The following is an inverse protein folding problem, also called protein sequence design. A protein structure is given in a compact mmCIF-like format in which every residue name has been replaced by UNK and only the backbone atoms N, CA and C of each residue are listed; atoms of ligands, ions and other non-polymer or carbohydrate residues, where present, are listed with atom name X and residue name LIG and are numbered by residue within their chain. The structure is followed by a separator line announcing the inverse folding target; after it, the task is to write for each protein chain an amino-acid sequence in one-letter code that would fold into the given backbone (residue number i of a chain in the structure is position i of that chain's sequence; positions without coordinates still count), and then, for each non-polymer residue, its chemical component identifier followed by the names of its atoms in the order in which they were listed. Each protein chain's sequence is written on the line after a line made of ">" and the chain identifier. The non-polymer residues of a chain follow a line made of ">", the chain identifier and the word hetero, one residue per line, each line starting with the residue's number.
data_IF_009260320947
#
_entry.id   IF_009260320947
#
_cell.length_a   1.000
_cell.length_b   1.000
_cell.length_c   1.000
_cell.angle_alpha   90.00
_cell.angle_beta   90.00
_cell.angle_gamma   90.00
#
_symmetry.space_group_name_H-M   'P 1'
#
loop_
_entity.id
_entity.type
_entity.pdbx_description
1 polymer ?
#
# COMPACT_ATOMS: atom_id res chain seq x y z
N UNK A 1 23.32 -9.52 3.81
CA UNK A 1 22.90 -9.94 2.92
C UNK A 1 21.69 -8.97 2.17
N UNK A 2 21.31 -8.19 1.33
CA UNK A 2 20.83 -7.12 1.39
C UNK A 2 19.55 -7.94 0.28
N UNK A 3 18.65 -8.17 1.58
CA UNK A 3 16.92 -8.71 1.43
C UNK A 3 16.40 -7.55 0.77
N UNK A 4 16.80 -7.04 -0.60
CA UNK A 4 15.96 -5.99 -1.54
C UNK A 4 14.64 -6.76 -1.70
N UNK A 5 13.66 -6.76 -1.42
CA UNK A 5 12.26 -7.21 -1.47
C UNK A 5 11.21 -5.81 -2.38
N UNK A 6 12.44 -5.12 -3.13
CA UNK A 6 11.50 -4.75 -4.29
C UNK A 6 12.54 -4.89 -5.35
N UNK A 7 12.28 -6.40 -6.00
CA UNK A 7 12.99 -6.72 -7.33
C UNK A 7 11.35 -7.39 -7.88
N UNK A 8 10.20 -7.53 -7.33
CA UNK A 8 8.94 -7.87 -8.52
C UNK A 8 8.21 -6.59 -8.91
N UNK A 9 8.04 -5.79 -8.27
CA UNK A 9 7.01 -4.81 -8.13
C UNK A 9 7.21 -3.84 -10.32
N UNK A 10 8.39 -4.67 -10.65
CA UNK A 10 8.79 -3.58 -12.12
C UNK A 10 8.63 -4.83 -13.53
N UNK A 11 8.36 -6.11 -13.10
CA UNK A 11 8.18 -7.47 -14.52
C UNK A 11 7.43 -7.70 -14.69
N UNK A 12 6.19 -7.05 -14.20
CA UNK A 12 4.83 -7.75 -15.25
C UNK A 12 4.76 -6.90 -16.12
N UNK A 13 5.43 -6.86 -17.19
CA UNK A 13 5.45 -7.13 -18.86
C UNK A 13 4.22 -8.10 -19.20
N UNK A 14 2.88 -8.30 -18.49
CA UNK A 14 1.83 -8.53 -18.97
C UNK A 14 1.37 -8.63 -20.46
N UNK A 15 1.64 -9.11 -21.82
CA UNK A 15 1.35 -9.04 -22.80
C UNK A 15 -0.45 -8.62 -22.57
N UNK A 16 -0.97 -7.29 -22.87
CA UNK A 16 -2.33 -7.35 -22.51
C UNK A 16 -3.14 -6.38 -21.17
N UNK A 17 -2.14 -6.26 -20.84
CA UNK A 17 -2.79 -5.38 -19.37
C UNK A 17 -2.41 -4.01 -19.94
N UNK A 18 -3.59 -3.38 -20.04
CA UNK A 18 -4.15 -2.14 -19.88
C UNK A 18 -3.88 -0.95 -19.10
N UNK A 19 -3.57 0.25 -19.50
CA UNK A 19 -3.75 0.93 -18.15
C UNK A 19 -4.39 2.33 -18.74
N UNK A 20 -4.78 2.61 -17.44
CA UNK A 20 -6.28 3.50 -17.31
C UNK A 20 -5.50 5.29 -17.64
N UNK A 21 -5.76 6.06 -18.39
CA UNK A 21 -5.10 7.30 -18.57
C UNK A 21 -6.67 8.02 -18.04
N UNK A 22 -6.17 9.45 -17.75
CA UNK A 22 -7.33 10.34 -17.04
C UNK A 22 -6.66 11.90 -18.01
N UNK A 23 -7.85 12.47 -18.54
CA UNK A 23 -7.87 13.74 -19.33
C UNK A 23 -7.31 14.92 -18.51
N UNK A 24 -7.52 15.14 -17.35
CA UNK A 24 -7.57 15.90 -16.01
C UNK A 24 -6.51 15.18 -14.96
N UNK A 25 -5.85 16.37 -14.11
CA UNK A 25 -5.70 15.37 -12.63
C UNK A 25 -6.63 15.24 -11.70
N UNK A 26 -6.62 13.83 -11.10
CA UNK A 26 -7.45 13.61 -10.28
C UNK A 26 -7.02 13.71 -8.95
N UNK A 27 -8.07 13.68 -7.93
CA UNK A 27 -9.62 13.63 -7.99
C UNK A 27 -10.01 15.30 -8.80
N UNK A 28 -11.09 14.88 -9.63
CA UNK A 28 -11.48 16.24 -10.39
C UNK A 28 -12.29 17.51 -9.37
N UNK A 29 -11.79 18.71 -9.46
CA UNK A 29 -11.84 19.57 -8.21
C UNK A 29 -11.79 19.24 -7.01
N UNK A 30 -10.81 18.85 -6.68
CA UNK A 30 -9.69 18.60 -5.50
C UNK A 30 -8.58 19.90 -5.70
N UNK A 31 -7.89 19.86 -4.40
CA UNK A 31 -7.18 20.86 -3.86
C UNK A 31 -5.98 20.94 -4.13
N UNK A 32 -4.92 21.51 -4.25
CA UNK A 32 -3.50 21.02 -4.45
C UNK A 32 -3.11 20.32 -2.98
N UNK A 33 -2.74 19.25 -2.71
CA UNK A 33 -2.08 18.79 -1.62
C UNK A 33 -0.72 19.10 -0.98
N UNK A 34 -0.60 20.06 0.01
CA UNK A 34 0.78 20.68 0.84
C UNK A 34 1.67 20.32 1.77
N UNK A 35 1.32 18.92 2.15
CA UNK A 35 1.70 18.13 3.61
C UNK A 35 2.75 17.48 2.80
N UNK A 36 3.58 16.95 3.85
CA UNK A 36 4.63 15.56 3.79
C UNK A 36 3.20 14.78 3.97
N UNK A 37 4.00 13.27 2.48
CA UNK A 37 3.42 11.90 2.17
C UNK A 37 3.71 11.40 3.09
N UNK A 38 4.96 11.15 4.07
CA UNK A 38 5.17 10.13 4.76
C UNK A 38 4.85 10.84 6.18
N UNK A 39 4.38 12.16 6.83
CA UNK A 39 4.35 12.35 7.95
C UNK A 39 2.65 11.91 7.84
N UNK A 40 2.05 12.35 6.52
CA UNK A 40 0.59 11.88 6.44
C UNK A 40 0.20 10.40 6.61
N UNK A 41 0.86 9.56 6.15
CA UNK A 41 0.98 8.08 6.49
C UNK A 41 1.11 7.67 8.21
N UNK A 42 2.65 8.03 8.35
CA UNK A 42 2.74 7.90 9.73
C UNK A 42 2.01 8.69 10.92
N UNK A 43 1.64 9.42 10.65
CA UNK A 43 0.54 9.81 11.82
C UNK A 43 -0.85 9.34 11.62
N UNK A 44 -1.35 8.46 10.33
CA UNK A 44 -2.41 7.31 10.54
C UNK A 44 -1.92 5.92 11.16
N UNK A 45 -0.64 5.66 11.43
CA UNK A 45 -0.68 4.28 12.83
C UNK A 45 -1.42 4.36 13.41
N UNK A 46 -2.08 3.46 14.04
CA UNK A 46 -2.62 3.45 15.62
C UNK A 46 -1.31 3.64 16.48
N UNK A 47 -1.57 4.24 18.02
CA UNK A 47 -0.30 3.87 18.72
C UNK A 47 -0.11 2.81 18.91
N UNK A 48 -1.12 1.86 18.98
CA UNK A 48 -1.47 0.32 19.53
C UNK A 48 -2.12 -0.22 18.96
N UNK A 49 -0.93 -1.84 18.18
CA UNK A 49 -1.87 -2.74 17.86
C UNK A 49 -1.47 -4.06 18.30
N UNK A 50 -2.66 -4.75 18.27
CA UNK A 50 -2.74 -6.42 19.35
C UNK A 50 -3.39 -7.33 18.18
N UNK A 51 -2.92 -8.53 18.26
CA UNK A 51 -3.71 -9.60 17.52
C UNK A 51 -4.66 -9.94 18.19
N UNK A 52 -5.51 -9.00 19.52
CA UNK A 52 -6.80 -8.99 19.44
C UNK A 52 -7.96 -8.44 18.54
N UNK A 53 -7.15 -7.83 17.92
CA UNK A 53 -7.82 -6.67 16.71
C UNK A 53 -8.06 -7.57 15.64
N UNK A 54 -9.64 -8.13 15.70
CA UNK A 54 -10.23 -8.97 14.36
C UNK A 54 -9.95 -8.40 13.05
N UNK A 55 -9.38 -7.30 12.78
CA UNK A 55 -8.12 -6.78 11.50
C UNK A 55 -7.25 -6.41 11.36
N UNK A 56 -6.49 -7.12 12.08
CA UNK A 56 -5.23 -6.95 12.32
C UNK A 56 -4.27 -8.10 11.58
N UNK A 57 -3.85 -8.19 10.62
CA UNK A 57 -2.26 -9.30 10.60
C UNK A 57 -1.78 -10.07 11.52
N UNK A 58 -1.71 -9.51 12.52
CA UNK A 58 -1.21 -9.75 14.20
C UNK A 58 -2.10 -11.16 14.22
N UNK A 59 -3.05 -10.84 14.38
CA UNK A 59 -4.04 -11.71 14.73
C UNK A 59 -3.94 -13.38 14.17
N UNK A 60 -3.91 -13.33 13.11
CA UNK A 60 -3.43 -14.27 11.36
C UNK A 60 -2.73 -14.72 11.57
N UNK A 61 -1.13 -14.64 12.69
CA UNK A 61 -0.01 -15.04 12.69
C UNK A 61 0.30 -16.19 14.65
N UNK A 62 -0.98 -15.50 14.80
CA UNK A 62 -1.58 -16.15 16.39
C UNK A 62 -1.61 -17.52 15.68
N UNK A 63 -0.89 -18.61 16.92
CA UNK A 63 -1.15 -19.97 16.89
C UNK A 63 -0.81 -20.63 18.45
N UNK A 64 -0.81 -21.54 18.10
CA UNK A 64 -0.42 -22.74 19.64
C UNK A 64 0.45 -22.40 20.43
N UNK A 65 1.64 -22.03 19.32
CA UNK A 65 3.12 -21.15 20.22
C UNK A 65 3.06 -19.92 20.15
N UNK A 66 2.67 -19.19 19.51
CA UNK A 66 2.71 -17.57 19.52
C UNK A 66 1.46 -17.26 19.73
N UNK A 67 1.07 -16.88 20.89
CA UNK A 67 -0.46 -16.72 21.63
C UNK A 67 -0.74 -15.38 21.74
N UNK A 68 0.11 -14.29 21.18
CA UNK A 68 -0.29 -12.87 21.62
C UNK A 68 0.96 -12.26 20.75
N UNK A 69 0.71 -11.02 20.19
CA UNK A 69 1.61 -9.97 19.69
C UNK A 69 0.91 -8.39 20.38
N UNK A 70 1.46 -7.58 20.30
CA UNK A 70 1.57 -6.29 20.89
C UNK A 70 2.47 -5.40 20.28
N UNK A 71 2.43 -4.44 19.06
CA UNK A 71 2.99 -3.38 18.61
C UNK A 71 2.18 -1.97 19.48
N UNK A 72 3.16 -1.31 19.88
CA UNK A 72 3.34 0.01 20.93
C UNK A 72 3.99 0.62 20.03
N UNK A 73 3.58 1.76 19.61
CA UNK A 73 4.67 3.01 19.08
C UNK A 73 4.16 4.44 20.01
N UNK A 74 5.58 4.99 20.25
CA UNK A 74 5.82 5.89 20.57
C UNK A 74 6.48 7.49 19.21
N UNK A 75 6.40 8.49 19.58
CA UNK A 75 7.14 9.56 19.07
C UNK A 75 8.37 9.11 18.53
N UNK A 76 8.93 7.91 18.84
CA UNK A 76 10.30 8.08 18.47
C UNK A 76 11.13 6.06 18.69
N UNK A 77 10.15 5.55 19.62
CA UNK A 77 10.24 3.87 19.34
C UNK A 77 9.26 3.28 18.77
N UNK A 78 9.20 1.84 18.63
CA UNK A 78 8.22 1.31 18.35
C UNK A 78 8.77 -0.22 19.23
N UNK A 79 7.86 -0.50 19.83
CA UNK A 79 7.91 -1.77 21.01
C UNK A 79 6.98 -2.89 19.94
N UNK A 80 8.11 -4.27 19.81
CA UNK A 80 7.00 -5.39 19.58
C UNK A 80 7.15 -5.97 20.81
N UNK A 81 6.23 -6.85 21.64
CA UNK A 81 5.81 -7.15 22.30
C UNK A 81 5.12 -8.73 22.15
N UNK A 82 5.65 -10.05 22.44
CA UNK A 82 5.17 -11.39 21.81
C UNK A 82 5.20 -12.39 22.95
N UNK A 83 3.66 -12.98 23.30
CA UNK A 83 4.04 -13.96 24.40
C UNK A 83 3.77 -15.04 24.02
N UNK A 84 5.02 -16.28 24.61
CA UNK A 84 4.48 -17.51 23.62
C UNK A 84 3.61 -18.30 24.89
N UNK A 85 3.27 -19.98 24.40
CA UNK A 85 2.21 -20.49 25.08
C UNK A 85 3.15 -21.18 26.54
N UNK A 86 4.40 -21.51 26.55
CA UNK A 86 5.44 -21.32 27.49
C UNK A 86 5.62 -20.91 28.35
N UNK A 87 4.82 -19.30 28.78
CA UNK A 87 4.68 -18.29 29.20
C UNK A 87 6.11 -16.91 28.78
N UNK A 88 6.89 -17.36 28.01
CA UNK A 88 8.08 -16.97 27.42
C UNK A 88 7.52 -15.55 27.10
N UNK A 89 8.05 -13.88 27.14
CA UNK A 89 7.71 -12.82 26.87
C UNK A 89 9.31 -12.63 26.34
N UNK A 90 8.83 -12.01 25.01
CA UNK A 90 10.08 -11.39 24.31
C UNK A 90 9.43 -9.43 23.55
N UNK A 91 10.50 -8.72 24.21
CA UNK A 91 9.69 -7.44 23.64
C UNK A 91 11.18 -7.22 23.28
N UNK A 92 11.28 -6.35 21.77
CA UNK A 92 12.16 -6.31 20.91
C UNK A 92 11.63 -4.78 20.71
N UNK A 93 12.63 -3.50 20.53
CA UNK A 93 12.53 -2.16 20.04
C UNK A 93 13.32 -1.60 18.94
N UNK A 94 12.82 -0.87 17.97
CA UNK A 94 12.95 -0.30 17.17
C UNK A 94 13.13 1.35 17.29
N UNK A 95 14.42 2.15 16.55
CA UNK A 95 13.61 3.63 16.14
C UNK A 95 13.04 3.75 15.05
N UNK A 96 12.27 4.26 15.69
CA UNK A 96 10.74 4.52 14.41
C UNK A 96 11.55 5.45 13.17
N UNK A 97 12.89 6.54 13.84
CA UNK A 97 13.53 7.09 11.99
C UNK A 97 14.23 6.79 11.78
N UNK A 98 14.86 5.26 12.13
CA UNK A 98 15.53 4.47 11.00
C UNK A 98 14.80 3.99 10.31
N UNK A 99 13.76 2.88 10.98
CA UNK A 99 12.50 2.17 9.99
C UNK A 99 12.15 3.30 9.11
N UNK A 100 11.67 4.62 9.64
CA UNK A 100 10.85 5.32 8.49
C UNK A 100 11.46 5.44 7.36
N UNK A 101 13.08 5.83 7.90
CA UNK A 101 13.95 6.09 6.60
C UNK A 101 14.52 4.92 5.35
N UNK A 102 14.52 3.72 6.14
CA UNK A 102 14.90 2.56 5.54
C UNK A 102 13.53 2.13 4.47
N UNK A 103 12.45 1.67 5.09
CA UNK A 103 11.84 1.03 4.95
C UNK A 103 9.90 1.71 3.69
N UNK A 104 10.24 3.25 3.42
CA UNK A 104 9.40 3.95 2.63
C UNK A 104 9.84 4.47 1.37
N UNK A 105 11.05 3.17 1.41
CA UNK A 105 11.32 3.43 -0.23
C UNK A 105 10.74 3.44 -1.28
N UNK A 106 9.31 3.22 -1.66
CA UNK A 106 8.36 3.65 -2.53
C UNK A 106 7.93 4.88 -2.66
N UNK A 107 7.81 5.78 -1.57
CA UNK A 107 7.56 7.27 -1.68
C UNK A 107 9.15 8.06 -2.62
N UNK A 108 10.33 7.75 -1.90
CA UNK A 108 11.21 8.30 -1.52
C UNK A 108 12.18 7.95 -3.13
N UNK A 109 11.57 6.60 -3.91
CA UNK A 109 12.11 6.55 -5.17
C UNK A 109 11.27 7.47 -6.33
N UNK A 110 9.58 8.17 -5.88
CA UNK A 110 8.82 8.46 -6.76
C UNK A 110 9.55 10.07 -6.80
N UNK A 111 9.21 10.43 -8.10
CA UNK A 111 9.89 11.83 -8.33
C UNK A 111 8.52 12.96 -8.46
N UNK A 112 8.27 12.98 -7.27
CA UNK A 112 7.08 13.60 -6.86
C UNK A 112 7.55 15.07 -6.74
N UNK A 113 8.36 15.61 -7.48
CA UNK A 113 8.89 17.11 -8.44
C UNK A 113 7.95 17.15 -9.53
N UNK A 114 7.66 15.57 -10.26
CA UNK A 114 7.29 16.21 -11.10
C UNK A 114 5.52 15.64 -11.44
N UNK A 115 5.04 15.46 -10.10
CA UNK A 115 3.89 14.85 -9.91
C UNK A 115 2.72 16.18 -9.37
N UNK A 116 1.74 16.02 -9.50
CA UNK A 116 0.52 16.91 -9.63
C UNK A 116 -0.45 16.02 -8.44
N UNK A 117 -0.05 16.21 -6.93
CA UNK A 117 -0.62 15.38 -6.15
C UNK A 117 -1.89 16.52 -5.74
N UNK A 118 -3.34 16.08 -5.42
CA UNK A 118 -4.35 16.43 -5.84
C UNK A 118 -5.06 15.97 -4.08
N UNK A 119 -5.85 16.31 -3.49
CA UNK A 119 -6.09 16.24 -2.36
C UNK A 119 -8.05 16.13 -2.47
N UNK A 120 -8.80 15.38 -2.05
CA UNK A 120 -10.50 15.80 -1.99
C UNK A 120 -10.98 14.64 -0.93
N UNK A 121 -11.69 15.52 0.20
CA UNK A 121 -12.42 14.56 1.27
C UNK A 121 -11.37 13.74 1.84
N UNK A 122 -11.30 12.75 1.63
CA UNK A 122 -10.03 11.27 2.28
C UNK A 122 -9.46 10.67 1.24
N UNK A 123 -9.05 11.15 0.07
CA UNK A 123 -8.06 10.63 -0.72
C UNK A 123 -7.47 11.48 -1.24
N UNK A 124 -6.11 11.40 -1.26
CA UNK A 124 -5.06 12.11 -2.16
C UNK A 124 -4.60 11.14 -3.64
N UNK A 125 -4.63 11.69 -5.15
CA UNK A 125 -4.18 11.31 -5.77
C UNK A 125 -2.95 12.03 -5.81
N UNK A 126 -1.90 10.85 -6.87
CA UNK A 126 -0.45 11.45 -7.28
C UNK A 126 -0.68 11.37 -8.93
N UNK A 127 -0.55 12.41 -9.09
CA UNK A 127 -0.73 12.64 -10.30
C UNK A 127 0.63 12.67 -11.04
N UNK A 128 0.83 11.59 -12.47
CA UNK A 128 2.14 11.78 -13.65
C UNK A 128 1.43 12.51 -14.60
N UNK A 129 1.83 13.66 -15.35
CA UNK A 129 1.66 14.16 -16.41
C UNK A 129 2.54 13.51 -17.48
N UNK A 130 1.77 12.56 -18.67
CA UNK A 130 2.37 12.25 -19.35
C UNK A 130 2.90 13.21 -21.05
N UNK A 131 3.68 12.73 -21.84
CA UNK A 131 4.14 13.91 -22.90
C UNK A 131 3.03 14.16 -23.82
N UNK A 132 2.08 13.35 -23.97
CA UNK A 132 0.43 13.47 -24.71
C UNK A 132 -0.69 14.14 -23.95
N UNK A 133 -0.25 15.31 -22.98
CA UNK A 133 -1.40 15.80 -22.13
C UNK A 133 -2.15 15.04 -21.54
N UNK A 134 -1.85 13.85 -21.54
CA UNK A 134 -3.09 13.09 -20.14
C UNK A 134 -2.08 12.41 -19.30
N UNK A 135 -2.94 12.62 -17.84
CA UNK A 135 -2.32 12.04 -17.08
C UNK A 135 -2.70 10.61 -16.45
N UNK A 136 -1.82 10.21 -15.53
CA UNK A 136 -1.67 8.25 -15.41
C UNK A 136 -1.67 8.79 -13.51
N UNK A 137 -2.42 8.22 -12.70
CA UNK A 137 -2.11 8.33 -11.40
C UNK A 137 -1.31 6.79 -10.83
N UNK A 138 -0.26 7.48 -10.46
CA UNK A 138 0.82 6.65 -9.98
C UNK A 138 0.47 5.84 -8.83
N UNK A 139 -0.23 6.77 -7.87
CA UNK A 139 -0.66 6.06 -6.33
C UNK A 139 -1.74 6.72 -5.72
N UNK A 140 -2.96 6.08 -5.24
CA UNK A 140 -4.04 6.68 -4.34
C UNK A 140 -3.75 6.43 -3.05
N UNK A 141 -4.05 7.35 -1.86
CA UNK A 141 -4.10 7.13 -0.37
C UNK A 141 -5.17 7.32 -0.16
N UNK A 142 -5.98 6.43 0.49
CA UNK A 142 -7.23 6.57 0.55
C UNK A 142 -7.40 6.29 2.41
N UNK A 143 -7.89 7.35 2.81
CA UNK A 143 -7.71 6.83 4.42
C UNK A 143 -9.59 6.69 4.99
N UNK A 144 -9.56 5.46 5.25
CA UNK A 144 -10.63 5.28 5.93
C UNK A 144 -11.31 6.08 6.93
N UNK A 145 -12.17 6.23 6.89
CA UNK A 145 -13.19 7.35 8.14
C UNK A 145 -13.77 6.21 9.08
N UNK A 146 -13.31 5.37 9.25
CA UNK A 146 -14.02 4.86 10.77
C UNK A 146 -12.85 4.57 11.38
N UNK A 147 -11.61 3.56 11.13
CA UNK A 147 -10.27 3.70 11.92
C UNK A 147 -9.43 4.27 11.31
N UNK A 148 -9.35 5.54 10.74
CA UNK A 148 -8.15 6.00 10.43
C UNK A 148 -6.81 5.32 9.67
N UNK A 149 -6.84 4.25 9.03
CA UNK A 149 -5.80 3.51 8.34
C UNK A 149 -6.09 4.26 6.98
N UNK A 150 -5.13 3.78 6.42
CA UNK A 150 -4.24 4.82 5.23
C UNK A 150 -4.63 2.98 3.87
N UNK A 151 -5.23 2.92 3.22
CA UNK A 151 -5.47 2.27 2.10
C UNK A 151 -4.83 2.95 0.61
N UNK A 152 -3.51 2.03 0.81
CA UNK A 152 -2.43 2.75 -0.30
C UNK A 152 -2.97 2.13 -1.57
N UNK A 153 -3.65 2.74 -2.53
CA UNK A 153 -3.35 1.83 -4.00
C UNK A 153 -2.14 2.04 -4.61
N UNK A 154 -1.31 0.93 -5.28
CA UNK A 154 -0.08 1.62 -5.93
C UNK A 154 -0.46 1.02 -7.62
N UNK A 155 -0.14 2.16 -7.96
CA UNK A 155 -0.17 1.70 -9.57
C UNK A 155 -1.88 1.62 -9.98
N UNK A 156 -2.72 2.41 -9.80
CA UNK A 156 -4.43 1.78 -9.69
C UNK A 156 -4.48 1.86 -11.19
N UNK A 157 -5.14 1.17 -11.30
CA UNK A 157 -6.23 0.64 -12.55
C UNK A 157 -5.35 0.45 -13.71
N UNK A 158 -4.25 -0.61 -13.00
CA UNK A 158 -3.10 -1.17 -14.21
C UNK A 158 -4.31 -2.30 -14.22
N UNK A 159 -4.29 -3.23 -15.30
CA UNK A 159 -4.64 -4.05 -15.90
C UNK A 159 -6.20 -4.25 -16.00
N UNK A 160 -6.32 -3.20 -15.78
CA UNK A 160 -7.60 -3.21 -16.29
C UNK A 160 -8.52 -4.04 -17.59
N UNK A 161 -9.10 -5.30 -17.65
CA UNK A 161 -8.98 -5.89 -18.75
C UNK A 161 -9.63 -5.35 -19.88
N UNK A 162 -9.43 -6.02 -21.40
CA UNK A 162 -9.43 -5.64 -22.71
C UNK A 162 -11.09 -4.85 -22.64
N UNK A 163 -11.55 -5.41 -21.92
CA UNK A 163 -13.14 -5.20 -22.36
C UNK A 163 -13.80 -4.18 -20.85
N UNK A 164 -13.24 -2.92 -21.11
CA UNK A 164 -13.52 -2.10 -20.13
C UNK A 164 -15.15 -1.90 -20.39
N UNK A 165 -16.05 -2.09 -21.13
CA UNK A 165 -17.38 -2.22 -21.35
C UNK A 165 -18.15 -3.04 -19.97
N UNK A 166 -17.32 -3.99 -19.91
CA UNK A 166 -18.10 -5.19 -19.08
C UNK A 166 -17.37 -4.74 -17.48
N UNK A 167 -16.24 -3.77 -17.37
CA UNK A 167 -15.64 -3.22 -16.35
C UNK A 167 -16.28 -2.38 -15.78
N UNK A 168 -16.53 -1.51 -16.35
CA UNK A 168 -17.75 0.27 -16.88
C UNK A 168 -19.17 -0.48 -16.41
N UNK A 169 -19.71 -1.10 -17.30
CA UNK A 169 -20.60 -1.82 -17.41
C UNK A 169 -21.55 -0.62 -17.69
N UNK A 170 -22.90 -0.58 -17.31
CA UNK A 170 -24.23 0.62 -17.39
C UNK A 170 -23.39 1.47 -16.69
N UNK A 171 -21.79 2.50 -16.62
CA UNK A 171 -21.16 3.51 -16.22
C UNK A 171 -20.43 3.99 -16.95
N UNK A 172 -20.07 3.43 -17.86
CA UNK A 172 -19.58 3.73 -18.98
C UNK A 172 -19.33 5.18 -19.67
N UNK A 173 -20.81 5.85 -19.91
CA UNK A 173 -20.80 6.91 -20.42
C UNK A 173 -20.72 8.03 -18.78
N UNK A 174 -20.29 7.66 -17.79
CA UNK A 174 -19.84 8.78 -16.82
C UNK A 174 -18.56 9.21 -16.83
N UNK A 175 -18.03 8.42 -17.59
CA UNK A 175 -16.58 8.27 -17.99
C UNK A 175 -15.18 9.12 -18.91
N UNK A 176 -16.35 9.70 -19.89
CA UNK A 176 -16.32 10.74 -21.22
C UNK A 176 -15.03 9.22 -21.91
N UNK A 177 -14.88 8.37 -22.56
CA UNK A 177 -13.82 7.33 -22.66
C UNK A 177 -13.48 7.81 -24.16
N UNK A 178 -12.40 7.91 -24.59
CA UNK A 178 -11.46 8.42 -25.43
C UNK A 178 -10.41 7.24 -25.80
N UNK A 179 -10.37 6.76 -26.71
CA UNK A 179 -9.67 5.46 -27.09
C UNK A 179 -8.78 6.74 -28.07
N UNK A 180 -7.38 6.51 -27.36
CA UNK A 180 -5.98 6.96 -28.10
C UNK A 180 -4.56 5.60 -28.84
N UNK A 181 -4.43 6.16 -29.25
CA UNK A 181 -3.13 5.07 -30.07
C UNK A 181 -1.94 5.75 -29.61
N UNK A 182 -1.43 4.58 -28.87
CA UNK A 182 -0.03 5.57 -28.39
C UNK A 182 0.92 5.01 -29.62
N UNK A 183 2.36 5.74 -29.70
CA UNK A 183 3.55 5.64 -30.39
C UNK A 183 3.73 4.19 -31.17
N UNK A 184 3.32 3.14 -30.79
CA UNK A 184 3.68 1.80 -30.55
C UNK A 184 2.73 1.32 -30.94
N UNK A 185 1.49 1.71 -31.37
CA UNK A 185 0.11 1.59 -31.77
C UNK A 185 -0.70 0.84 -30.94
N UNK A 186 -0.03 0.91 -29.36
CA UNK A 186 -1.54 0.10 -28.50
C UNK A 186 -2.15 1.19 -28.28
N UNK A 187 -3.43 0.88 -28.18
CA UNK A 187 -4.67 1.46 -27.75
C UNK A 187 -4.50 1.35 -26.26
N UNK A 188 -4.56 2.73 -25.69
CA UNK A 188 -4.48 3.43 -24.33
C UNK A 188 -6.43 3.55 -24.18
N UNK A 189 -6.81 3.70 -22.89
CA UNK A 189 -7.66 4.67 -22.99
C UNK A 189 -8.13 5.48 -21.77
N UNK A 190 -8.12 6.24 -22.38
CA UNK A 190 -8.24 7.93 -21.79
C UNK A 190 -9.88 8.45 -21.22
N UNK A 191 -10.27 8.73 -19.89
CA UNK A 191 -11.44 8.70 -19.32
C UNK A 191 -11.17 10.25 -18.66
N UNK A 192 -12.45 11.35 -18.37
CA UNK A 192 -12.30 12.23 -18.09
C UNK A 192 -13.62 12.42 -17.15
N UNK A 193 -13.59 11.62 -15.90
CA UNK A 193 -14.61 11.47 -15.03
C UNK A 193 -15.06 12.43 -13.76
N UNK A 194 -16.32 12.54 -13.53
CA UNK A 194 -16.36 13.08 -12.43
C UNK A 194 -15.80 12.66 -11.07
N UNK A 195 -16.07 13.53 -9.92
CA UNK A 195 -15.81 12.91 -8.77
C UNK A 195 -16.38 12.19 -8.25
N UNK A 196 -17.50 11.79 -8.74
CA UNK A 196 -18.39 10.83 -8.01
C UNK A 196 -18.25 9.13 -8.86
N UNK A 197 -17.90 9.87 -10.10
CA UNK A 197 -17.42 8.91 -11.25
C UNK A 197 -16.40 7.69 -10.88
N UNK A 198 -15.06 9.17 -10.37
CA UNK A 198 -14.17 8.51 -10.03
C UNK A 198 -14.16 7.34 -8.65
N UNK A 199 -14.64 8.05 -7.41
CA UNK A 199 -15.12 6.90 -6.48
C UNK A 199 -15.34 5.79 -6.58
N UNK A 200 -16.62 5.72 -7.35
CA UNK A 200 -16.88 4.70 -8.03
C UNK A 200 -16.37 3.55 -8.62
N UNK A 201 -15.32 4.26 -9.40
CA UNK A 201 -14.23 3.53 -10.02
C UNK A 201 -13.13 2.76 -9.28
N UNK A 202 -13.01 3.42 -8.20
CA UNK A 202 -12.50 3.89 -7.16
C UNK A 202 -12.19 1.94 -6.23
N UNK A 203 -13.83 2.19 -5.82
CA UNK A 203 -14.77 1.35 -5.14
C UNK A 203 -14.74 0.12 -5.78
N UNK A 204 -15.01 0.05 -7.50
CA UNK A 204 -15.00 -0.75 -8.51
C UNK A 204 -13.98 -1.42 -8.24
N UNK A 205 -12.80 -0.77 -8.35
CA UNK A 205 -11.45 -1.72 -8.48
C UNK A 205 -10.94 -2.38 -7.10
N UNK A 206 -11.42 -2.05 -6.43
CA UNK A 206 -11.14 -2.49 -5.30
C UNK A 206 -11.77 -3.32 -4.77
N UNK A 207 -13.11 -3.83 -5.64
CA UNK A 207 -14.06 -4.94 -5.13
C UNK A 207 -13.56 -6.22 -6.23
N UNK A 208 -12.42 -5.40 -6.77
CA UNK A 208 -11.94 -6.70 -8.21
C UNK A 208 -11.11 -7.58 -8.15
N UNK A 209 -11.23 -8.97 -8.55
CA UNK A 209 -9.69 -9.73 -8.66
C UNK A 209 -8.12 -8.87 -9.20
N UNK A 210 -9.10 -8.49 -9.72
CA UNK A 210 -7.82 -7.57 -11.01
C UNK A 210 -6.91 -6.24 -9.81
N UNK A 211 -7.39 -6.15 -8.80
CA UNK A 211 -6.46 -5.40 -7.85
C UNK A 211 -5.51 -6.27 -7.19
N UNK A 212 -4.58 -5.70 -7.56
CA UNK A 212 -3.20 -6.73 -7.34
C UNK A 212 -2.40 -5.98 -6.07
N UNK A 213 -2.88 -4.97 -5.73
CA UNK A 213 -1.57 -3.65 -5.29
C UNK A 213 -2.69 -2.65 -4.33
N UNK A 214 -3.77 -2.88 -3.82
CA UNK A 214 -4.25 -2.10 -3.00
C UNK A 214 -3.72 -2.28 -1.56
N UNK A 215 -2.98 -1.87 -0.47
CA UNK A 215 -3.12 -2.51 0.73
C UNK A 215 -2.98 -1.59 1.98
N UNK A 216 -3.62 -1.99 3.44
CA UNK A 216 -3.65 -1.34 4.17
C UNK A 216 -2.11 -1.17 5.17
N UNK A 217 -2.06 0.17 4.69
CA UNK A 217 -0.83 1.13 5.44
C UNK A 217 -0.15 0.48 6.26
N UNK A 218 -1.14 0.28 7.39
CA UNK A 218 -0.33 -0.44 8.66
C UNK A 218 -0.11 -1.70 8.50
N UNK A 219 -0.70 -2.67 7.74
CA UNK A 219 -0.14 -3.84 7.67
C UNK A 219 1.16 -3.60 6.91
N UNK A 220 1.45 -3.06 5.96
CA UNK A 220 2.81 -3.16 4.99
C UNK A 220 3.36 -2.57 5.80
N UNK A 221 3.46 -1.71 7.12
CA UNK A 221 4.24 -1.10 7.97
C UNK A 221 4.46 -2.68 8.98
N UNK A 222 3.50 -2.94 9.60
CA UNK A 222 3.90 -4.52 10.07
C UNK A 222 4.62 -5.36 10.03
N UNK A 223 4.26 -5.87 8.35
CA UNK A 223 5.36 -6.65 7.39
C UNK A 223 6.83 -6.18 7.57
N UNK A 224 6.62 -5.16 7.10
CA UNK A 224 8.34 -4.12 7.22
C UNK A 224 9.33 -4.51 8.53
N UNK A 225 8.24 -4.01 9.76
CA UNK A 225 8.70 -4.31 11.11
C UNK A 225 9.24 -5.82 11.45
N UNK A 226 7.79 -6.76 11.10
CA UNK A 226 8.55 -8.00 11.18
C UNK A 226 10.12 -8.72 10.29
N UNK A 227 10.30 -8.14 8.94
CA UNK A 227 10.95 -8.09 8.08
C UNK A 227 12.37 -7.94 8.93
N UNK A 228 12.31 -6.29 9.33
CA UNK A 228 13.85 -5.92 10.13
C UNK A 228 13.40 -6.84 11.19
N UNK A 229 12.90 -7.25 12.13
CA UNK A 229 12.85 -8.04 13.47
C UNK A 229 13.54 -9.59 12.65
N UNK A 230 12.45 -10.23 11.55
CA UNK A 230 13.79 -11.39 10.74
C UNK A 230 15.44 -11.23 10.80
N UNK A 231 15.53 -10.23 10.05
CA UNK A 231 16.71 -10.07 10.09
C UNK A 231 17.80 -9.83 11.17
N UNK A 232 17.36 -9.19 12.19
CA UNK A 232 18.19 -9.36 13.57
C UNK A 232 18.09 -10.73 13.75
N UNK A 233 17.14 -11.44 14.05
CA UNK A 233 17.14 -12.78 14.60
C UNK A 233 18.27 -13.22 13.99
N UNK A 234 18.09 -13.48 12.42
CA UNK A 234 19.01 -14.42 11.45
C UNK A 234 20.79 -13.40 11.80
N UNK A 235 20.87 -12.55 12.53
CA UNK A 235 22.11 -11.85 12.77
C UNK A 235 22.92 -12.10 13.78
N UNK A 236 21.99 -12.32 14.91
CA UNK A 236 22.49 -12.14 16.38
C UNK A 236 21.90 -13.46 17.05
N UNK A 237 22.15 -14.71 16.75
CA UNK A 237 21.72 -16.19 17.38
C UNK A 237 22.20 -15.90 18.67
N UNK A 238 22.80 -15.48 19.34
CA UNK A 238 22.94 -15.51 20.49
C UNK A 238 21.86 -14.56 21.43
N UNK A 239 21.63 -13.58 21.12
CA UNK A 239 20.71 -12.40 21.49
C UNK A 239 19.17 -13.75 21.75
N UNK A 240 19.08 -14.21 20.90
CA UNK A 240 17.68 -14.32 20.24
C UNK A 240 18.08 -15.84 20.57
N UNK A 241 18.70 -16.74 20.84
CA UNK A 241 18.76 -18.36 21.10
C UNK A 241 17.42 -18.92 21.55
N UNK A 242 16.37 -18.11 22.17
CA UNK A 242 15.67 -18.39 23.43
C UNK A 242 14.12 -18.11 22.62
N UNK A 243 13.94 -17.49 21.23
CA UNK A 243 13.06 -17.13 20.43
C UNK A 243 13.14 -17.85 19.05
N UNK A 244 14.83 -18.22 18.61
CA UNK A 244 14.85 -18.81 17.60
C UNK A 244 14.08 -20.32 17.33
N UNK A 245 13.09 -20.41 16.24
CA UNK A 245 12.39 -21.37 15.67
C UNK A 245 11.08 -21.60 16.30
N UNK A 246 10.63 -20.73 17.14
CA UNK A 246 9.45 -20.36 17.70
C UNK A 246 8.55 -19.60 16.83
N UNK A 247 9.17 -18.21 16.35
CA UNK A 247 8.52 -17.80 15.32
C UNK A 247 8.67 -17.90 13.60
N UNK A 248 7.44 -17.94 13.46
CA UNK A 248 7.40 -18.28 11.89
C UNK A 248 7.03 -16.77 11.43
N UNK A 249 8.05 -16.07 10.71
CA UNK A 249 7.59 -14.61 10.10
C UNK A 249 6.96 -14.00 9.13
N UNK A 250 6.92 -15.83 8.26
CA UNK A 250 6.45 -15.68 7.20
C UNK A 250 4.75 -15.71 7.41
N UNK A 251 4.69 -15.61 8.78
CA UNK A 251 3.05 -15.28 9.39
C UNK A 251 3.06 -14.00 9.38
N UNK A 252 3.67 -13.13 8.85
CA UNK A 252 3.18 -11.31 8.73
C UNK A 252 3.32 -11.07 7.72
N UNK A 253 3.25 -11.97 6.60
CA UNK A 253 3.37 -11.07 5.12
C UNK A 253 2.00 -11.11 4.80
N UNK A 254 2.04 -10.03 3.58
CA UNK A 254 0.76 -9.74 3.26
C UNK A 254 0.11 -10.13 1.83
N UNK A 255 1.49 -11.24 1.03
CA UNK A 255 1.62 -11.86 -0.05
C UNK A 255 0.90 -13.44 0.46
N UNK A 256 0.15 -13.71 -0.48
CA UNK A 256 -0.28 -15.19 0.67
C UNK A 256 0.79 -15.82 -0.50
N UNK A 257 1.30 -17.09 0.04
CA UNK A 257 2.01 -18.06 -0.68
C UNK A 257 1.06 -19.17 -1.37
#
# INVERSE_FOLDING_TARGET
>A
MIRRIVPLMFLVLLPGCKELYFKTPQPKGGEQYKGDLIQYLTNSLPNRITSNDNNSLLKDAVNDTLVYIEINQDLITVQIRIKFYNDLIWVEEFDLNDFLHDNYDFISQMDLNKSIILEKENIICVNKKSDEDYYKIDFILEKNRKNGDIMCHMVPFFGISDDYEKFFGNRIDDFDFTEHYDKDSSKIYIVDPSYISFRWLLKRWNDSDENLFSQSFTNVWIEELFNDFESRVELDSTKYKDITGLLNFKSFSIVPQ
#
